data_IF_038734881193
#
_entry.id   IF_038734881193
#
_cell.length_a   1.000
_cell.length_b   1.000
_cell.length_c   1.000
_cell.angle_alpha   90.00
_cell.angle_beta   90.00
_cell.angle_gamma   90.00
#
_symmetry.space_group_name_H-M   'P 1'
#
loop_
_entity.id
_entity.type
_entity.pdbx_description
1 polymer ?
#
# COMPACT_ATOMS: atom_id res chain seq x y z
N UNK A 1 8.70 24.51 -9.59
CA UNK A 1 8.03 23.75 -10.03
C UNK A 1 8.95 22.07 -10.85
N UNK A 2 10.32 22.14 -10.48
CA UNK A 2 10.87 20.67 -10.87
C UNK A 2 10.95 19.16 -10.33
N UNK A 3 10.43 19.56 -9.53
CA UNK A 3 9.99 18.10 -8.30
C UNK A 3 9.19 17.10 -8.28
N UNK A 4 8.17 17.60 -9.10
CA UNK A 4 7.01 16.71 -9.26
C UNK A 4 6.37 16.53 -11.07
N UNK A 5 7.33 15.71 -11.63
CA UNK A 5 7.51 15.07 -13.14
C UNK A 5 7.80 13.56 -12.49
N UNK A 6 7.84 13.03 -13.78
CA UNK A 6 7.77 11.59 -13.77
C UNK A 6 9.40 11.44 -12.96
N UNK A 7 10.36 11.93 -13.52
CA UNK A 7 11.35 11.44 -13.25
C UNK A 7 11.66 11.26 -11.60
N UNK A 8 11.61 12.77 -10.97
CA UNK A 8 11.55 12.67 -9.81
C UNK A 8 10.61 11.99 -8.69
N UNK A 9 9.32 11.56 -9.50
CA UNK A 9 8.20 10.64 -8.50
C UNK A 9 8.94 9.07 -8.66
N UNK A 10 9.47 8.50 -9.99
CA UNK A 10 10.46 7.41 -10.00
C UNK A 10 11.67 7.14 -9.20
N UNK A 11 12.46 8.03 -8.92
CA UNK A 11 13.29 8.27 -8.50
C UNK A 11 13.10 7.99 -6.61
N UNK A 12 11.93 9.12 -6.49
CA UNK A 12 11.36 8.58 -5.06
C UNK A 12 10.87 7.00 -4.72
N UNK A 13 10.07 6.70 -5.71
CA UNK A 13 9.23 5.24 -5.62
C UNK A 13 10.63 4.31 -5.57
N UNK A 14 11.34 4.33 -6.81
CA UNK A 14 12.63 3.72 -6.44
C UNK A 14 13.25 3.30 -5.31
N UNK A 15 13.47 4.43 -4.44
CA UNK A 15 14.37 4.65 -3.45
C UNK A 15 13.79 4.41 -2.00
N UNK A 16 12.06 4.43 -1.99
CA UNK A 16 11.71 4.06 -0.92
C UNK A 16 11.33 2.49 -1.34
N UNK A 17 10.87 1.71 -2.12
CA UNK A 17 10.85 0.19 -2.06
C UNK A 17 11.96 -0.23 -1.97
N UNK A 18 13.21 -0.18 -2.23
CA UNK A 18 14.26 -0.64 -1.86
C UNK A 18 14.54 -0.77 -0.71
N UNK A 19 14.12 0.67 0.52
CA UNK A 19 14.23 1.20 1.63
C UNK A 19 13.54 0.18 2.20
N UNK A 20 11.99 0.08 2.25
CA UNK A 20 11.00 -1.28 2.91
C UNK A 20 11.25 -2.74 2.13
N UNK A 21 11.76 -2.76 1.00
CA UNK A 21 12.34 -4.60 1.12
C UNK A 21 13.58 -4.28 2.29
N UNK A 22 14.21 -3.97 2.28
CA UNK A 22 15.27 -3.95 3.64
C UNK A 22 15.10 -4.17 4.92
N UNK A 23 14.26 -2.98 5.32
CA UNK A 23 13.82 -3.42 6.05
C UNK A 23 12.61 -4.53 6.78
N UNK A 24 11.84 -4.72 5.78
CA UNK A 24 11.13 -6.25 6.22
C UNK A 24 11.98 -7.27 5.85
N UNK A 25 13.12 -6.94 5.44
CA UNK A 25 14.26 -7.90 4.80
C UNK A 25 14.80 -8.12 6.30
N UNK A 26 15.03 -7.47 6.64
CA UNK A 26 15.95 -7.26 7.95
C UNK A 26 15.24 -8.19 9.27
N UNK A 27 13.78 -7.71 9.73
CA UNK A 27 12.63 -8.08 10.08
C UNK A 27 12.09 -9.44 9.77
N UNK A 28 12.41 -10.28 8.85
CA UNK A 28 11.68 -11.43 8.91
C UNK A 28 11.63 -12.59 9.85
N UNK A 29 12.52 -12.41 10.70
CA UNK A 29 12.49 -12.98 11.57
C UNK A 29 11.81 -12.75 12.73
N UNK A 30 11.26 -11.67 12.91
CA UNK A 30 10.48 -11.07 13.72
C UNK A 30 9.00 -11.21 13.26
N UNK A 31 8.14 -11.96 13.19
CA UNK A 31 6.90 -11.54 12.61
C UNK A 31 6.03 -10.79 13.68
N UNK A 32 5.96 -10.88 14.98
CA UNK A 32 5.62 -9.78 15.19
C UNK A 32 5.81 -8.18 15.38
N UNK A 33 7.05 -7.72 14.74
CA UNK A 33 7.21 -6.42 14.35
C UNK A 33 6.72 -6.15 12.89
N UNK A 34 6.61 -7.45 12.13
CA UNK A 34 6.54 -7.02 10.86
C UNK A 34 5.17 -6.24 11.00
N UNK A 35 4.08 -6.20 11.18
CA UNK A 35 2.83 -5.27 10.90
C UNK A 35 3.00 -4.24 11.59
N UNK A 36 3.48 -3.84 12.51
CA UNK A 36 3.41 -2.52 13.57
C UNK A 36 4.43 -1.79 12.69
N UNK A 37 5.33 -2.56 12.07
CA UNK A 37 6.75 -1.62 11.65
C UNK A 37 6.29 -1.34 10.12
N UNK A 38 5.51 -2.28 9.24
CA UNK A 38 4.42 -2.02 8.20
C UNK A 38 3.67 -0.69 8.38
N UNK A 39 3.33 -0.27 9.30
CA UNK A 39 2.18 0.64 9.51
C UNK A 39 3.41 1.69 9.70
N UNK A 40 4.07 1.85 10.12
CA UNK A 40 5.21 3.18 10.21
C UNK A 40 5.86 3.26 9.05
N UNK A 41 6.18 2.40 8.46
CA UNK A 41 6.53 2.57 6.98
C UNK A 41 5.81 3.07 6.04
N UNK A 42 4.48 2.89 6.45
CA UNK A 42 3.37 3.70 5.55
C UNK A 42 3.34 5.38 5.85
N UNK A 43 4.30 5.46 6.61
CA UNK A 43 3.99 7.23 6.61
C UNK A 43 5.45 7.50 5.84
N UNK A 44 6.24 6.64 5.35
CA UNK A 44 7.95 7.12 4.97
C UNK A 44 7.28 7.54 3.56
N UNK A 45 6.50 7.04 2.62
CA UNK A 45 5.85 7.30 1.17
C UNK A 45 5.50 9.07 1.38
N UNK A 46 5.13 9.48 2.33
CA UNK A 46 4.32 10.63 2.69
C UNK A 46 5.52 12.21 2.90
N UNK A 47 6.39 11.91 2.97
CA UNK A 47 8.17 12.58 3.11
C UNK A 47 8.26 13.22 1.92
N UNK A 48 8.69 12.72 0.48
CA UNK A 48 8.85 13.21 -0.35
C UNK A 48 7.08 14.18 -0.93
N UNK A 49 6.06 13.78 -0.51
CA UNK A 49 4.85 14.65 -0.24
C UNK A 49 4.93 15.77 -0.30
N UNK A 50 5.10 15.63 1.47
CA UNK A 50 5.52 17.16 2.10
C UNK A 50 6.33 17.55 1.78
N UNK A 51 7.64 17.42 1.21
CA UNK A 51 8.75 18.56 0.33
C UNK A 51 8.37 19.14 -0.75
N UNK A 52 7.53 18.46 -1.36
CA UNK A 52 6.56 18.68 -2.64
C UNK A 52 5.86 19.76 -2.83
N UNK A 53 5.73 20.10 -1.06
CA UNK A 53 4.72 21.33 -1.30
C UNK A 53 3.19 20.94 -1.44
N UNK A 54 3.00 19.97 -0.68
CA UNK A 54 1.43 19.54 -1.22
C UNK A 54 0.76 18.41 0.18
N UNK A 55 -0.28 19.29 0.80
CA UNK A 55 -1.46 18.60 1.55
C UNK A 55 -1.83 17.19 1.97
N UNK A 56 -1.12 16.40 2.52
CA UNK A 56 -1.65 15.27 3.02
C UNK A 56 -2.73 14.66 2.29
N UNK A 57 -3.67 16.11 2.68
CA UNK A 57 -5.21 15.90 2.44
C UNK A 57 -5.36 15.50 1.02
N UNK A 58 -4.93 16.08 -0.32
CA UNK A 58 -4.67 16.02 -1.28
C UNK A 58 -4.62 14.89 -2.07
N UNK A 59 -3.81 13.65 -0.77
CA UNK A 59 -3.73 12.07 -1.23
C UNK A 59 -4.54 10.92 -0.58
N UNK A 60 -5.25 12.04 0.17
CA UNK A 60 -6.63 10.98 1.02
C UNK A 60 -7.10 9.90 0.48
N UNK A 61 -7.54 10.30 -0.62
CA UNK A 61 -8.30 9.16 -1.76
C UNK A 61 -7.46 8.24 -1.93
N UNK A 62 -5.93 8.38 -2.31
CA UNK A 62 -4.88 7.47 -2.73
C UNK A 62 -4.50 6.62 -1.60
N UNK A 63 -4.86 7.04 -0.68
CA UNK A 63 -4.11 6.08 0.34
C UNK A 63 -5.55 5.60 1.28
N UNK A 64 -6.48 5.88 1.47
CA UNK A 64 -8.06 4.92 1.42
C UNK A 64 -7.73 3.46 0.30
N UNK A 65 -7.43 3.65 -1.09
CA UNK A 65 -7.66 3.05 -1.98
C UNK A 65 -6.83 2.13 -1.71
N UNK A 66 -5.22 2.52 -1.67
CA UNK A 66 -4.20 1.21 -1.23
C UNK A 66 -4.57 0.61 -0.03
N UNK A 67 -5.01 1.09 0.93
CA UNK A 67 -5.39 0.56 2.25
C UNK A 67 -6.39 -0.67 2.51
N UNK A 68 -7.52 -0.32 1.61
CA UNK A 68 -8.36 -1.08 1.06
C UNK A 68 -7.85 -2.57 0.13
N UNK A 69 -7.32 -2.11 -1.02
CA UNK A 69 -6.78 -2.89 -1.98
C UNK A 69 -6.14 -4.03 -0.58
N UNK A 70 -4.45 -3.24 -0.44
CA UNK A 70 -3.76 -4.05 -0.01
C UNK A 70 -4.00 -4.38 1.30
N UNK A 71 -4.91 -4.25 2.21
CA UNK A 71 -5.30 -4.97 3.25
C UNK A 71 -6.09 -6.38 2.81
N UNK A 72 -7.31 -6.16 2.07
CA UNK A 72 -7.58 -7.46 1.64
C UNK A 72 -7.25 -8.51 0.56
N UNK A 73 -6.45 -8.26 -0.12
CA UNK A 73 -4.98 -9.05 -0.19
C UNK A 73 -4.28 -9.56 0.92
N UNK A 74 -3.68 -8.57 1.69
CA UNK A 74 -3.14 -9.24 3.02
C UNK A 74 -3.64 -10.27 3.65
N UNK A 75 -5.59 -10.42 3.90
CA UNK A 75 -6.08 -11.20 4.09
C UNK A 75 -5.97 -12.87 3.21
N UNK A 76 -6.48 -11.94 1.69
CA UNK A 76 -6.38 -13.37 0.89
C UNK A 76 -5.02 -14.12 0.93
N UNK A 77 -3.85 -13.75 1.02
CA UNK A 77 -2.45 -14.08 1.21
C UNK A 77 -2.44 -14.82 2.41
N UNK A 78 -3.45 -14.26 3.57
CA UNK A 78 -2.90 -15.10 4.72
C UNK A 78 -3.63 -16.38 4.36
N UNK A 79 -5.25 -16.39 3.86
CA UNK A 79 -5.58 -17.37 3.97
C UNK A 79 -5.43 -18.44 3.10
N UNK A 80 -4.58 -17.72 2.31
CA UNK A 80 -3.81 -18.88 0.80
C UNK A 80 -2.94 -19.36 2.20
N UNK A 81 -1.88 -18.81 2.35
CA UNK A 81 -0.90 -19.33 3.28
C UNK A 81 -1.26 -20.45 3.90
N UNK A 82 -2.43 -20.60 4.79
CA UNK A 82 -3.16 -21.25 5.49
C UNK A 82 -3.43 -22.90 4.78
N UNK A 83 -4.11 -22.66 3.43
CA UNK A 83 -4.13 -24.29 2.30
C UNK A 83 -2.98 -24.50 1.89
N UNK A 84 -2.15 -23.42 1.57
CA UNK A 84 -1.26 -24.29 0.87
C UNK A 84 0.48 -23.58 1.11
N UNK A 85 0.72 -23.17 2.49
CA UNK A 85 1.95 -22.35 2.52
C UNK A 85 2.68 -21.42 1.62
N UNK A 86 3.53 -21.28 1.21
CA UNK A 86 4.25 -20.44 0.38
C UNK A 86 3.19 -20.51 -1.37
N UNK A 87 3.06 -21.20 -1.90
CA UNK A 87 2.41 -21.57 -2.79
C UNK A 87 0.79 -20.66 -2.82
N UNK A 88 -0.08 -20.97 -1.91
CA UNK A 88 -1.03 -20.59 -0.80
C UNK A 88 -0.94 -19.08 -1.16
N UNK A 89 0.32 -18.32 -0.34
CA UNK A 89 0.37 -17.08 -0.13
C UNK A 89 0.23 -16.16 -1.66
N UNK A 90 1.24 -16.98 -2.30
CA UNK A 90 1.46 -15.97 -3.93
C UNK A 90 0.04 -16.12 -4.61
N UNK A 91 -0.26 -17.51 -4.84
CA UNK A 91 -1.85 -17.50 -5.41
C UNK A 91 -2.85 -16.65 -4.83
N UNK A 92 -2.85 -16.34 -3.24
CA UNK A 92 -3.82 -15.92 -2.76
C UNK A 92 -3.72 -14.33 -2.96
N UNK A 93 -2.57 -13.78 -2.68
CA UNK A 93 -2.09 -12.84 -3.06
C UNK A 93 -2.66 -12.04 -4.68
N UNK A 94 -2.02 -12.66 -5.39
CA UNK A 94 -2.17 -12.45 -6.95
C UNK A 94 -3.76 -12.55 -7.08
N UNK A 95 -4.53 -13.45 -6.59
CA UNK A 95 -5.88 -13.30 -6.62
C UNK A 95 -6.22 -12.72 -6.06
N UNK A 96 -5.86 -12.09 -4.96
CA UNK A 96 -6.51 -10.90 -4.06
C UNK A 96 -6.60 -9.68 -4.57
N UNK A 97 -4.91 -9.44 -5.24
CA UNK A 97 -4.71 -8.24 -6.12
C UNK A 97 -5.42 -8.04 -7.00
N UNK A 98 -5.69 -9.04 -7.77
CA UNK A 98 -6.98 -8.87 -9.29
C UNK A 98 -8.34 -8.49 -8.53
N UNK A 99 -8.91 -9.29 -8.00
CA UNK A 99 -10.30 -8.79 -7.23
C UNK A 99 -10.39 -7.74 -6.61
N UNK A 100 -9.39 -7.23 -5.71
CA UNK A 100 -9.27 -6.10 -4.88
C UNK A 100 -9.00 -4.72 -6.19
N UNK A 101 -8.04 -4.79 -6.88
CA UNK A 101 -8.01 -3.81 -7.84
C UNK A 101 -9.16 -3.74 -9.11
N UNK A 102 -9.93 -4.55 -9.12
CA UNK A 102 -11.22 -4.58 -9.82
C UNK A 102 -12.12 -3.66 -8.97
N UNK A 103 -12.34 -3.87 -7.30
CA UNK A 103 -12.89 -3.27 -7.02
C UNK A 103 -12.68 -1.68 -6.56
N UNK A 104 -11.52 -1.18 -6.24
CA UNK A 104 -10.75 0.24 -6.29
C UNK A 104 -11.30 0.95 -7.66
N UNK A 105 -10.66 -0.22 -8.79
CA UNK A 105 -11.18 0.44 -9.93
C UNK A 105 -12.60 1.15 -9.91
N UNK A 106 -13.54 0.70 -9.41
CA UNK A 106 -14.91 1.32 -9.33
C UNK A 106 -15.28 2.44 -8.59
N UNK A 107 -14.13 2.38 -7.27
CA UNK A 107 -14.20 3.97 -6.77
C UNK A 107 -12.93 4.88 -7.50
N UNK A 108 -12.04 4.53 -8.20
CA UNK A 108 -11.39 5.27 -8.82
C UNK A 108 -11.66 5.58 -9.95
N UNK A 109 -12.97 4.87 -10.47
CA UNK A 109 -13.37 5.32 -12.21
C UNK A 109 -14.90 6.53 -11.40
N UNK A 110 -15.65 6.23 -10.12
CA UNK A 110 -16.57 7.13 -9.36
C UNK A 110 -15.88 8.28 -9.15
N UNK A 111 -14.66 8.62 -8.92
CA UNK A 111 -13.80 9.90 -7.95
C UNK A 111 -13.55 10.58 -9.16
N UNK A 112 -12.86 9.96 -10.37
CA UNK A 112 -12.76 10.57 -11.67
C UNK A 112 -14.04 11.49 -12.07
N UNK A 113 -14.99 10.37 -11.86
CA UNK A 113 -16.19 11.14 -12.96
C UNK A 113 -16.69 12.06 -11.94
N UNK A 114 -16.99 12.58 -10.71
CA UNK A 114 -17.18 12.88 -9.79
C UNK A 114 -16.05 14.55 -9.85
N UNK A 115 -15.10 14.24 -10.00
CA UNK A 115 -13.76 15.27 -10.25
C UNK A 115 -14.04 16.02 -11.58
N UNK A 116 -14.25 15.27 -12.97
CA UNK A 116 -14.97 15.51 -14.00
C UNK A 116 -16.23 16.54 -14.28
N UNK A 117 -17.42 15.86 -13.65
CA UNK A 117 -18.74 16.55 -13.00
C UNK A 117 -18.21 18.05 -12.57
N UNK A 118 -17.50 18.30 -11.81
CA UNK A 118 -17.33 19.47 -10.78
C UNK A 118 -16.06 20.16 -11.25
N UNK A 119 -15.82 19.88 -12.79
CA UNK A 119 -14.88 20.42 -13.53
C UNK A 119 -13.44 20.85 -12.51
N UNK A 120 -12.96 19.87 -11.46
CA UNK A 120 -12.05 20.36 -10.74
C UNK A 120 -10.77 19.86 -11.49
N UNK A 121 -9.87 20.09 -11.89
CA UNK A 121 -8.90 20.11 -12.63
C UNK A 121 -7.43 18.82 -11.95
N UNK A 122 -7.91 17.69 -12.36
CA UNK A 122 -6.99 16.73 -11.46
C UNK A 122 -5.66 17.30 -11.06
N UNK A 123 -5.85 17.57 -10.01
CA UNK A 123 -4.67 18.09 -9.53
C UNK A 123 -3.63 16.98 -8.90
N UNK A 124 -3.59 15.97 -9.41
CA UNK A 124 -2.62 14.18 -9.33
C UNK A 124 -1.68 14.52 -9.84
N UNK A 125 -0.61 14.64 -9.37
CA UNK A 125 0.76 14.42 -10.11
C UNK A 125 1.24 13.15 -10.05
N UNK A 126 2.38 12.63 -10.82
CA UNK A 126 3.41 10.64 -10.69
C UNK A 126 3.63 10.88 -9.45
N UNK A 127 4.29 12.26 -8.82
CA UNK A 127 4.80 11.71 -7.41
C UNK A 127 3.14 11.84 -6.10
N UNK A 128 2.77 12.75 -6.52
CA UNK A 128 0.80 12.42 -5.15
C UNK A 128 0.07 11.22 -5.22
N UNK A 129 -0.02 10.53 -6.68
CA UNK A 129 -0.77 9.66 -6.82
C UNK A 129 0.17 7.98 -6.38
N UNK A 130 1.51 8.02 -6.86
CA UNK A 130 2.23 7.03 -6.56
C UNK A 130 2.61 6.98 -4.82
N UNK A 131 3.18 8.21 -4.42
CA UNK A 131 3.22 8.21 -2.59
C UNK A 131 1.76 7.82 -2.19
N UNK A 132 0.76 8.32 -2.35
CA UNK A 132 -0.54 8.29 -2.04
C UNK A 132 -0.86 6.77 -1.78
N UNK A 133 -0.81 6.01 -2.96
CA UNK A 133 -1.26 4.59 -2.94
C UNK A 133 0.00 3.81 -2.54
N UNK A 134 1.29 4.06 -2.67
CA UNK A 134 2.23 3.47 -1.62
C UNK A 134 2.08 3.12 0.41
N UNK A 135 1.40 4.24 0.04
CA UNK A 135 1.60 4.97 1.72
C UNK A 135 0.31 3.90 2.28
N UNK A 136 -0.92 4.07 1.76
CA UNK A 136 -1.89 3.24 1.60
C UNK A 136 -2.12 1.69 1.82
N UNK A 137 -1.51 1.39 0.97
CA UNK A 137 -1.22 -0.17 0.85
C UNK A 137 -0.24 -0.63 1.90
N UNK A 138 1.09 0.09 2.18
CA UNK A 138 1.53 -0.03 3.72
C UNK A 138 0.96 -0.11 5.00
N UNK A 139 0.04 0.87 4.77
CA UNK A 139 -1.16 0.72 5.96
C UNK A 139 -2.09 -0.56 5.74
N UNK A 140 -2.62 -0.54 4.96
CA UNK A 140 -3.72 -1.63 4.31
C UNK A 140 -3.47 -2.88 4.96
N UNK A 141 -1.92 -3.26 4.71
CA UNK A 141 -1.45 -4.73 4.63
C UNK A 141 -0.78 -4.36 6.20
N UNK A 142 -0.24 -3.57 6.53
CA UNK A 142 0.57 -3.52 8.24
C UNK A 142 -0.73 -3.29 9.11
N UNK A 143 -2.16 -3.09 9.09
CA UNK A 143 -3.10 -3.11 10.01
C UNK A 143 -3.35 -4.65 10.08
N UNK A 144 -3.70 -5.28 8.91
CA UNK A 144 -3.71 -7.07 8.39
C UNK A 144 -2.93 -7.78 9.42
N UNK A 145 -1.38 -7.68 8.99
CA UNK A 145 -0.45 -7.82 9.61
C UNK A 145 -0.42 -7.88 11.37
N UNK A 146 -0.49 -6.90 11.73
CA UNK A 146 -0.79 -6.32 13.15
C UNK A 146 -1.71 -7.41 13.57
N UNK A 147 -2.80 -7.31 13.45
CA UNK A 147 -3.86 -8.11 13.99
C UNK A 147 -3.79 -9.69 13.74
N UNK A 148 -3.24 -10.26 12.40
CA UNK A 148 -2.91 -11.46 12.46
C UNK A 148 -1.67 -11.96 13.05
N UNK A 149 -0.83 -11.40 13.11
CA UNK A 149 0.59 -11.59 13.74
C UNK A 149 0.84 -11.04 15.30
N UNK A 150 0.37 -10.03 15.68
CA UNK A 150 0.91 -9.22 17.17
C UNK A 150 -0.37 -9.73 18.03
N UNK A 151 -1.51 -9.54 17.15
CA UNK A 151 -2.68 -9.46 18.09
C UNK A 151 -3.14 -11.11 18.79
N UNK A 152 -3.41 -11.75 17.29
CA UNK A 152 -4.30 -12.73 17.30
C UNK A 152 -3.13 -14.26 17.34
N UNK A 153 -1.82 -13.95 17.02
CA UNK A 153 -0.88 -14.61 17.31
C UNK A 153 -0.91 -15.62 16.15
N UNK A 154 -1.32 -15.98 14.93
CA UNK A 154 -1.44 -16.61 13.68
C UNK A 154 -0.30 -17.16 13.58
N UNK A 155 0.06 -18.51 14.08
CA UNK A 155 1.46 -19.78 13.69
C UNK A 155 1.34 -20.00 12.23
N UNK A 156 1.37 -19.03 11.34
CA UNK A 156 1.53 -19.70 9.76
C UNK A 156 2.65 -20.71 9.69
N UNK A 157 2.32 -22.35 9.66
CA UNK A 157 3.26 -23.06 9.60
C UNK A 157 4.01 -22.71 7.78
N UNK A 158 5.03 -22.02 7.72
CA UNK A 158 5.68 -21.84 6.69
C UNK A 158 6.76 -23.08 7.41
N UNK A 159 6.50 -24.02 6.48
CA UNK A 159 7.42 -25.18 6.52
C UNK A 159 8.31 -24.92 5.58
#
# INVERSE_FOLDING_TARGET
>A
MKRQGFAPAFASVTVISILIVVVIGVLIHRSRLIGPVTILLGFVPLIPLKFSGRGIKSVGADIMFGAIDTGILGVAALVGASFAGVLGAIVGGAIGDAVTDGFAGLFEGKMAETLRRHQIEETRTALSSSMGKMSGCLFGVGVVLTIAWTLLRIRTRLN
#
